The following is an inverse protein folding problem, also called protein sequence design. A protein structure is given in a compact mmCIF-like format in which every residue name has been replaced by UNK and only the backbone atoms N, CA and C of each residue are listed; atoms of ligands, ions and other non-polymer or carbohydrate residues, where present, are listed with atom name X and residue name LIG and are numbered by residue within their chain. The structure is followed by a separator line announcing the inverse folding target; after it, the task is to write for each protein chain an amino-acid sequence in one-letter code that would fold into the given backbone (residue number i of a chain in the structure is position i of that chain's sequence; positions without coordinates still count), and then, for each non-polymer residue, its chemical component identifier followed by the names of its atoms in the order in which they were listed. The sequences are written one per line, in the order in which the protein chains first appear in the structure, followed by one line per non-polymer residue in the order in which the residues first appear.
data_IF_552858542213
#
_entry.id   IF_552858542213
#
_cell.length_a   1.000
_cell.length_b   1.000
_cell.length_c   1.000
_cell.angle_alpha   90.00
_cell.angle_beta   90.00
_cell.angle_gamma   90.00
#
_symmetry.space_group_name_H-M   'P 1'
#
loop_
_entity.id
_entity.type
_entity.pdbx_description
1 polymer ?
#
# COMPACT_ATOMS: atom_id res chain seq x y z
N UNK A 1 15.63 32.60 54.17
CA UNK A 1 15.62 31.22 53.28
C UNK A 1 15.01 30.61 52.44
N UNK A 2 15.40 30.97 50.90
CA UNK A 2 13.78 31.00 50.28
C UNK A 2 13.27 29.26 50.15
N UNK A 3 12.02 29.53 50.58
CA UNK A 3 11.22 28.11 50.00
C UNK A 3 11.27 27.64 48.55
N UNK A 4 10.90 26.30 48.60
CA UNK A 4 11.50 24.80 47.40
C UNK A 4 10.06 25.36 46.31
N UNK A 5 10.08 25.72 45.23
CA UNK A 5 9.79 24.99 44.20
C UNK A 5 8.02 25.45 44.37
N UNK A 6 7.81 26.36 43.98
CA UNK A 6 6.27 27.46 43.53
C UNK A 6 6.77 28.25 42.48
N UNK A 7 6.45 28.12 41.02
CA UNK A 7 6.46 28.51 39.45
C UNK A 7 7.21 28.19 39.10
N UNK A 8 6.35 27.52 38.16
CA UNK A 8 7.08 26.39 36.92
C UNK A 8 6.24 25.76 36.19
N UNK A 9 4.89 26.39 35.64
CA UNK A 9 3.82 25.79 35.38
C UNK A 9 3.55 26.72 34.29
N UNK A 10 3.73 26.55 32.76
CA UNK A 10 3.18 26.83 31.89
C UNK A 10 3.94 28.27 31.22
N UNK A 11 3.89 27.35 30.05
CA UNK A 11 4.79 28.41 28.58
C UNK A 11 6.00 28.78 28.49
N UNK A 12 6.83 28.21 28.07
CA UNK A 12 7.97 28.65 27.05
C UNK A 12 8.22 28.85 25.68
N UNK A 13 7.56 29.74 25.51
CA UNK A 13 8.06 29.85 24.14
C UNK A 13 9.02 30.98 24.21
N UNK A 14 10.05 30.40 22.74
CA UNK A 14 10.90 31.20 22.20
C UNK A 14 12.37 31.51 22.16
N UNK A 15 13.37 31.17 21.51
CA UNK A 15 14.41 31.90 20.93
C UNK A 15 16.08 31.61 21.42
N UNK A 16 16.85 31.20 20.92
CA UNK A 16 17.28 30.53 19.68
C UNK A 16 17.96 29.72 19.43
N UNK A 17 18.56 29.63 18.24
CA UNK A 17 20.13 29.25 17.48
C UNK A 17 20.10 27.67 16.70
N UNK A 18 20.06 27.94 15.35
CA UNK A 18 20.43 26.42 13.96
C UNK A 18 19.76 25.55 14.65
N UNK A 19 19.44 25.23 13.28
CA UNK A 19 18.89 24.15 12.83
C UNK A 19 17.76 23.79 12.03
N UNK A 20 17.84 23.68 11.03
CA UNK A 20 16.74 23.29 9.62
C UNK A 20 15.18 23.84 9.76
N UNK A 21 15.23 24.88 9.26
CA UNK A 21 13.37 25.13 8.79
C UNK A 21 12.78 24.41 7.91
N UNK A 22 11.84 23.13 8.85
CA UNK A 22 11.33 22.78 8.53
C UNK A 22 10.03 23.40 8.29
N UNK A 23 9.57 24.17 7.14
CA UNK A 23 8.36 25.10 7.06
C UNK A 23 7.40 23.73 6.83
N UNK A 24 6.68 24.47 8.43
CA UNK A 24 5.35 23.92 8.85
C UNK A 24 4.53 23.91 7.35
N UNK A 25 4.44 23.22 6.39
CA UNK A 25 3.64 22.26 5.77
C UNK A 25 2.28 21.64 6.50
N UNK A 26 1.31 22.07 6.45
CA UNK A 26 -0.10 21.26 7.03
C UNK A 26 -0.49 20.31 6.46
N UNK A 27 0.99 19.21 6.63
CA UNK A 27 0.66 17.53 5.84
C UNK A 27 -0.68 17.06 6.96
N UNK A 28 -1.85 17.42 6.39
CA UNK A 28 -3.12 16.58 6.79
C UNK A 28 -2.60 15.34 6.79
N UNK A 29 -2.46 14.32 7.71
CA UNK A 29 -1.81 13.39 7.34
C UNK A 29 -3.16 12.34 7.30
N UNK A 30 -2.99 12.71 5.84
CA UNK A 30 -4.18 11.65 4.76
C UNK A 30 -3.80 10.11 4.71
N UNK A 31 -4.45 9.39 5.83
CA UNK A 31 -3.92 8.20 5.78
C UNK A 31 -3.74 7.59 4.15
N UNK A 32 -2.90 7.13 3.49
CA UNK A 32 -2.43 7.21 2.87
C UNK A 32 -3.45 5.50 2.26
N UNK A 33 -4.69 5.69 1.96
CA UNK A 33 -5.16 4.41 1.64
C UNK A 33 -4.62 3.27 1.03
N UNK A 34 -4.29 2.17 0.85
CA UNK A 34 -3.42 0.99 0.14
C UNK A 34 -4.18 1.33 -1.46
N UNK A 35 -5.07 1.91 -1.96
CA UNK A 35 -5.78 2.04 -3.05
C UNK A 35 -5.11 3.22 -3.47
N UNK A 36 -5.06 4.23 -2.99
CA UNK A 36 -4.00 5.36 -3.03
C UNK A 36 -2.71 4.43 -3.73
N UNK A 37 -1.78 4.44 -3.10
CA UNK A 37 -0.43 3.63 -2.99
C UNK A 37 -0.58 2.61 -4.34
N UNK A 38 -1.68 1.81 -4.52
CA UNK A 38 -1.76 0.97 -5.27
C UNK A 38 -1.79 1.70 -6.76
N UNK A 39 -2.21 3.09 -7.01
CA UNK A 39 -2.85 3.56 -8.53
C UNK A 39 -1.55 4.39 -8.35
N UNK A 40 -0.70 4.85 -7.59
CA UNK A 40 0.82 5.21 -7.67
C UNK A 40 2.09 4.37 -8.52
N UNK A 41 1.74 2.83 -7.82
CA UNK A 41 2.90 1.64 -7.71
C UNK A 41 2.57 1.57 -9.45
N UNK A 42 1.40 1.24 -9.73
CA UNK A 42 0.62 0.90 -11.34
C UNK A 42 1.46 2.21 -12.06
N UNK A 43 1.18 3.23 -11.87
CA UNK A 43 1.89 4.35 -12.55
C UNK A 43 3.71 4.66 -13.05
N UNK A 44 4.23 4.32 -11.30
CA UNK A 44 5.54 3.88 -11.12
C UNK A 44 6.03 2.83 -12.33
N UNK A 45 5.39 1.90 -12.64
CA UNK A 45 5.96 0.41 -12.62
C UNK A 45 5.35 0.53 -14.49
N UNK A 46 4.67 1.43 -15.02
CA UNK A 46 4.12 1.67 -16.56
C UNK A 46 2.99 0.62 -16.52
N UNK A 47 2.32 0.13 -15.83
CA UNK A 47 1.11 -0.39 -16.42
C UNK A 47 0.32 0.19 -16.82
N UNK A 48 -0.70 -0.79 -17.66
CA UNK A 48 -1.95 -0.02 -18.09
C UNK A 48 -2.78 0.41 -17.37
N UNK A 49 -3.77 1.26 -18.51
CA UNK A 49 -4.62 2.34 -17.28
C UNK A 49 -6.24 0.92 -16.79
N UNK A 50 -5.98 -0.52 -17.74
CA UNK A 50 -6.91 -1.18 -17.49
C UNK A 50 -6.13 -2.09 -16.41
N UNK A 51 -4.82 -2.46 -16.61
CA UNK A 51 -4.39 -3.02 -15.31
C UNK A 51 -4.34 -2.55 -14.23
N UNK A 52 -4.14 -0.93 -14.16
CA UNK A 52 -4.47 0.49 -12.96
C UNK A 52 -5.88 -0.29 -12.19
N UNK A 53 -6.53 0.12 -13.19
CA UNK A 53 -8.11 0.27 -12.55
C UNK A 53 -8.28 -1.33 -12.14
N UNK A 54 -8.19 -2.33 -12.40
CA UNK A 54 -8.03 -3.82 -11.97
C UNK A 54 -7.50 -3.72 -10.71
N UNK A 55 -6.25 -3.52 -10.49
CA UNK A 55 -5.60 -3.11 -9.25
C UNK A 55 -5.98 -2.53 -8.18
N UNK A 56 -6.58 -1.44 -8.54
CA UNK A 56 -7.68 -0.37 -7.41
C UNK A 56 -8.73 -1.21 -7.26
N UNK A 57 -9.23 -1.92 -7.74
CA UNK A 57 -10.77 -3.08 -7.76
C UNK A 57 -10.52 -4.35 -6.42
N UNK A 58 -9.36 -4.72 -7.31
CA UNK A 58 -8.69 -5.53 -6.33
C UNK A 58 -8.21 -5.15 -4.84
N UNK A 59 -8.18 -4.36 -4.86
CA UNK A 59 -7.06 -3.68 -3.46
C UNK A 59 -8.12 -3.44 -2.44
N UNK A 60 -9.43 -2.79 -2.94
CA UNK A 60 -10.50 -2.31 -2.27
C UNK A 60 -11.24 -3.68 -2.28
N UNK A 61 -11.14 -4.84 -2.94
CA UNK A 61 -11.77 -6.10 -2.03
C UNK A 61 -11.01 -6.57 -1.23
N UNK A 62 -9.93 -6.62 -1.07
CA UNK A 62 -8.76 -7.25 -0.16
C UNK A 62 -8.94 -6.84 0.77
N UNK A 63 -9.43 -5.23 0.79
CA UNK A 63 -9.41 -4.25 2.01
C UNK A 63 -10.96 -4.83 2.78
N UNK A 64 -12.23 -5.07 2.13
CA UNK A 64 -13.34 -5.06 2.87
C UNK A 64 -13.15 -7.11 3.28
N UNK A 65 -12.60 -7.89 2.30
CA UNK A 65 -12.16 -8.73 3.19
C UNK A 65 -11.25 -9.16 3.81
N UNK A 66 -10.95 -8.53 4.78
CA UNK A 66 -9.95 -8.12 5.68
C UNK A 66 -8.75 -9.23 5.24
N UNK A 67 -8.37 -9.50 4.33
CA UNK A 67 -7.53 -10.58 4.14
C UNK A 67 -5.24 -10.17 4.63
N UNK A 68 -5.39 -8.80 4.28
CA UNK A 68 -4.35 -8.29 4.77
C UNK A 68 -4.25 -7.22 5.87
N UNK A 69 -5.45 -7.43 6.32
CA UNK A 69 -5.65 -6.14 7.92
C UNK A 69 -4.28 -5.86 8.94
N UNK A 70 -3.47 -6.94 9.12
CA UNK A 70 -2.37 -6.94 9.95
C UNK A 70 -1.49 -6.47 9.34
N UNK A 71 -1.51 -5.73 8.00
CA UNK A 71 -0.20 -5.97 7.20
C UNK A 71 0.34 -3.93 6.71
N UNK A 72 0.95 -3.27 6.67
CA UNK A 72 1.45 -2.07 6.45
C UNK A 72 0.85 -1.91 5.04
N UNK A 73 0.19 -0.63 4.94
CA UNK A 73 -0.65 0.14 3.40
C UNK A 73 0.18 -0.49 2.48
N UNK A 74 1.48 0.16 2.48
CA UNK A 74 2.74 -0.40 1.25
C UNK A 74 2.70 -1.86 0.77
N UNK A 75 2.43 -2.82 1.99
CA UNK A 75 2.61 -3.86 1.74
C UNK A 75 1.51 -4.60 1.01
N UNK A 76 0.33 -4.49 1.29
CA UNK A 76 -1.00 -4.50 0.57
C UNK A 76 -0.74 -4.11 -0.63
N UNK A 77 0.08 -2.72 -0.79
CA UNK A 77 -0.55 -2.35 -2.57
C UNK A 77 0.35 -3.34 -2.81
N UNK A 78 1.71 -3.29 -3.10
CA UNK A 78 2.55 -4.73 -3.57
C UNK A 78 2.38 -5.37 -3.79
N UNK A 79 1.64 -6.22 -2.71
CA UNK A 79 0.90 -7.65 -2.71
C UNK A 79 0.03 -7.79 -3.92
N UNK A 80 -0.90 -6.03 -3.95
CA UNK A 80 -2.08 -6.11 -5.10
C UNK A 80 -1.70 -6.20 -5.91
N UNK A 81 -0.46 -5.09 -6.60
CA UNK A 81 0.39 -5.33 -7.89
C UNK A 81 0.98 -6.69 -8.31
N UNK A 82 1.36 -6.81 -7.36
CA UNK A 82 2.03 -8.00 -7.66
C UNK A 82 0.89 -9.12 -8.44
N UNK A 83 0.34 -9.28 -7.28
CA UNK A 83 -0.89 -10.10 -7.90
C UNK A 83 -1.88 -9.86 -8.79
N UNK A 84 -2.31 -8.69 -9.53
CA UNK A 84 -2.64 -8.31 -10.21
C UNK A 84 -2.26 -8.16 -11.69
N UNK A 85 -0.57 -7.89 -11.44
CA UNK A 85 0.22 -8.55 -12.98
C UNK A 85 0.40 -10.44 -13.17
N UNK A 86 -0.07 -10.71 -12.15
CA UNK A 86 0.13 -12.23 -12.36
C UNK A 86 -1.11 -12.68 -13.09
N UNK A 87 -2.23 -12.14 -12.75
CA UNK A 87 -3.63 -12.52 -13.28
C UNK A 87 -3.44 -12.02 -14.61
N UNK A 88 -2.93 -10.75 -15.22
CA UNK A 88 -2.74 -10.14 -16.26
C UNK A 88 -1.53 -11.12 -17.07
N UNK A 89 -1.32 -11.55 -16.23
CA UNK A 89 0.23 -12.29 -17.59
C UNK A 89 1.79 -11.72 -17.57
N UNK A 90 1.30 -11.12 -16.35
CA UNK A 90 2.65 -10.28 -16.73
C UNK A 90 3.51 -10.58 -15.20
N UNK A 91 4.90 -11.07 -15.64
CA UNK A 91 5.71 -11.44 -14.61
C UNK A 91 6.31 -10.23 -14.05
N UNK A 92 6.05 -9.78 -13.04
CA UNK A 92 6.57 -8.43 -12.47
C UNK A 92 6.56 -8.44 -10.55
N UNK A 93 8.14 -8.01 -10.40
CA UNK A 93 7.81 -8.03 -8.95
C UNK A 93 8.15 -6.45 -8.58
N UNK A 94 7.26 -6.07 -7.59
CA UNK A 94 7.20 -4.73 -7.85
C UNK A 94 8.18 -4.02 -6.30
N UNK A 95 9.14 -4.96 -5.61
CA UNK A 95 10.03 -4.78 -4.40
C UNK A 95 10.96 -3.74 -4.69
N UNK A 96 11.27 -3.78 -5.61
CA UNK A 96 12.29 -2.84 -6.65
C UNK A 96 11.85 -1.04 -6.63
N UNK A 97 10.93 -1.25 -6.38
CA UNK A 97 10.04 -0.04 -6.45
C UNK A 97 8.69 0.40 -5.61
N UNK A 98 8.44 -0.19 -4.75
CA UNK A 98 7.16 -0.34 -3.36
C UNK A 98 8.56 -0.21 -2.78
N UNK A 99 9.98 -0.90 -2.38
CA UNK A 99 10.77 -0.74 -1.05
C UNK A 99 10.37 -1.74 -0.42
N UNK A 100 9.46 -2.84 -0.25
CA UNK A 100 8.59 -4.01 0.23
C UNK A 100 9.93 -5.08 -0.15
N UNK A 101 10.31 -6.10 0.84
CA UNK A 101 11.03 -6.94 0.73
C UNK A 101 10.22 -8.14 -0.25
N UNK A 102 10.95 -8.78 -1.31
CA UNK A 102 10.53 -10.03 -2.33
C UNK A 102 9.64 -10.96 -0.89
N UNK A 103 10.28 -11.58 -0.36
CA UNK A 103 9.97 -12.29 0.79
C UNK A 103 8.88 -12.17 1.82
N UNK A 104 8.21 -10.84 2.01
CA UNK A 104 7.15 -9.71 2.77
C UNK A 104 6.14 -10.07 1.54
N UNK A 105 6.31 -10.16 0.26
CA UNK A 105 5.17 -9.87 -0.98
C UNK A 105 4.69 -10.84 -1.30
N UNK A 106 5.61 -12.33 -1.39
CA UNK A 106 5.72 -13.68 -1.47
C UNK A 106 4.27 -14.07 -0.21
N UNK A 107 4.67 -13.73 0.94
CA UNK A 107 3.97 -14.12 2.38
C UNK A 107 2.54 -13.57 1.79
N UNK A 108 2.19 -12.34 1.77
CA UNK A 108 0.93 -11.76 1.65
C UNK A 108 0.56 -12.00 0.24
N UNK A 109 0.72 -12.01 -0.47
CA UNK A 109 0.55 -12.87 -1.67
C UNK A 109 0.03 -14.47 -1.88
N UNK A 110 0.61 -15.45 -0.93
CA UNK A 110 0.14 -16.38 -0.53
C UNK A 110 -1.38 -16.05 -0.13
N UNK A 111 -1.56 -15.43 0.45
CA UNK A 111 -3.26 -15.16 1.03
C UNK A 111 -4.15 -14.83 0.37
N UNK A 112 -3.56 -14.03 -0.43
CA UNK A 112 -4.43 -13.35 -2.02
C UNK A 112 -4.72 -14.25 -2.84
N UNK A 113 -3.79 -15.63 -2.91
CA UNK A 113 -4.07 -16.47 -3.72
C UNK A 113 -4.83 -17.36 -3.63
N UNK A 114 -5.17 -17.52 -2.23
CA UNK A 114 -5.93 -18.75 -1.50
C UNK A 114 -7.22 -18.10 -2.15
N UNK A 115 -7.42 -16.70 -2.32
CA UNK A 115 -8.83 -15.90 -2.15
C UNK A 115 -8.45 -14.97 -3.69
N UNK A 116 -7.65 -15.40 -4.60
CA UNK A 116 -7.79 -14.72 -5.63
C UNK A 116 -9.32 -14.79 -6.56
N UNK A 117 -9.74 -15.61 -6.48
CA UNK A 117 -11.55 -16.10 -7.26
C UNK A 117 -12.27 -15.33 -6.46
N UNK A 118 -12.10 -15.10 -5.35
CA UNK A 118 -13.38 -14.16 -4.60
C UNK A 118 -12.81 -12.50 -5.19
N UNK A 119 -11.75 -12.11 -5.03
CA UNK A 119 -10.86 -10.92 -5.71
C UNK A 119 -11.34 -10.30 -6.48
N UNK A 120 -11.15 -11.36 -7.97
CA UNK A 120 -11.22 -10.83 -9.05
C UNK A 120 -13.10 -10.56 -9.68
N UNK A 121 -12.97 -9.49 -10.62
CA UNK A 121 -14.42 -9.41 -11.26
C UNK A 121 -15.12 -10.66 -12.23
N UNK A 122 -15.95 -11.24 -11.75
CA UNK A 122 -16.79 -11.85 -12.72
C UNK A 122 -16.70 -11.90 -14.13
N UNK A 123 -16.80 -10.43 -14.45
CA UNK A 123 -16.63 -10.39 -15.75
C UNK A 123 -15.43 -10.55 -16.23
N UNK A 124 -14.73 -10.18 -15.86
CA UNK A 124 -12.91 -10.50 -16.31
C UNK A 124 -12.43 -11.94 -16.50
N UNK A 125 -13.33 -12.70 -15.77
CA UNK A 125 -12.68 -14.50 -15.72
C UNK A 125 -13.89 -14.60 -17.46
N UNK A 126 -15.28 -14.12 -17.01
CA UNK A 126 -15.57 -14.20 -18.66
C UNK A 126 -14.92 -13.34 -19.65
N UNK A 127 -14.41 -12.45 -19.66
CA UNK A 127 -14.04 -11.75 -20.95
C UNK A 127 -12.57 -12.50 -21.34
N UNK A 128 -12.34 -13.00 -20.73
CA UNK A 128 -10.92 -13.92 -20.69
C UNK A 128 -9.57 -13.62 -20.37
N UNK A 129 -10.00 -12.23 -20.17
CA UNK A 129 -8.54 -11.15 -19.58
C UNK A 129 -7.78 -11.22 -18.82
N UNK A 130 -7.90 -12.72 -17.84
CA UNK A 130 -7.65 -13.20 -16.68
C UNK A 130 -7.39 -14.55 -16.72
N UNK A 131 -6.05 -15.05 -16.46
CA UNK A 131 -5.12 -16.02 -16.68
C UNK A 131 -5.08 -17.03 -15.71
N UNK A 132 -6.12 -17.72 -14.67
CA UNK A 132 -5.68 -17.85 -13.54
C UNK A 132 -4.72 -19.54 -13.64
N UNK A 133 -4.97 -19.39 -14.84
CA UNK A 133 -3.92 -20.78 -15.17
C UNK A 133 -2.45 -20.82 -15.37
N UNK A 134 -1.92 -19.61 -15.78
CA UNK A 134 -0.92 -18.96 -15.65
C UNK A 134 -0.18 -18.52 -14.16
N UNK A 135 -0.87 -18.58 -13.12
CA UNK A 135 -0.65 -17.80 -11.96
C UNK A 135 0.57 -18.76 -11.59
N UNK A 136 1.99 -18.07 -11.66
CA UNK A 136 2.41 -19.72 -10.51
C UNK A 136 1.67 -19.92 -9.09
N UNK A 137 1.12 -21.05 -8.49
CA UNK A 137 1.55 -21.64 -7.49
C UNK A 137 2.36 -21.09 -6.17
N UNK A 138 1.94 -20.56 -5.08
CA UNK A 138 2.50 -19.63 -4.39
C UNK A 138 3.38 -20.70 -3.41
#
# INVERSE_FOLDING_TARGET
MFNIIAKFLQEKSTQSDASLVFQNDSFAVRQMNAEDLVGRFCSHLGLSPQMSSAAEFIAGRTREAGILASRSPTTIAAAVVYITAQILGRSLLPSRKTGVSDGTIKTSYKLLYAKKEDLVDPYWIESGSVYFDKIPKA
#
